data_IF_955992934069
#
_entry.id   IF_955992934069
#
_cell.length_a   1.000
_cell.length_b   1.000
_cell.length_c   1.000
_cell.angle_alpha   90.00
_cell.angle_beta   90.00
_cell.angle_gamma   90.00
#
_symmetry.space_group_name_H-M   'P 1'
#
loop_
_entity.id
_entity.type
_entity.pdbx_description
1 polymer ?
#
# COMPACT_ATOMS: atom_id res chain seq x y z
N UNK A 1 1.70 -8.06 21.20
CA UNK A 1 2.27 -7.37 22.39
C UNK A 1 3.43 -6.10 21.92
N UNK A 2 4.60 -6.55 20.98
CA UNK A 2 5.02 -5.32 20.92
C UNK A 2 4.50 -4.19 20.29
N UNK A 3 3.57 -3.71 19.72
CA UNK A 3 2.98 -2.51 19.15
C UNK A 3 2.57 -1.93 20.09
N UNK A 4 1.99 -2.98 21.09
CA UNK A 4 1.31 -1.93 22.33
C UNK A 4 2.62 -1.26 23.30
N UNK A 5 3.78 -2.02 23.29
CA UNK A 5 5.11 -0.91 23.76
C UNK A 5 5.51 0.00 22.80
N UNK A 6 5.28 0.06 21.72
CA UNK A 6 5.53 1.01 20.35
C UNK A 6 4.66 2.35 21.13
N UNK A 7 3.60 1.62 21.03
CA UNK A 7 2.36 3.29 20.98
C UNK A 7 2.25 3.54 21.90
N UNK A 8 3.21 3.02 23.60
CA UNK A 8 3.13 3.50 24.81
C UNK A 8 4.27 4.62 24.67
N UNK A 9 5.47 4.10 23.85
CA UNK A 9 6.63 5.26 23.69
C UNK A 9 6.22 6.09 22.58
N UNK A 10 5.48 5.85 21.94
CA UNK A 10 4.76 7.02 20.86
C UNK A 10 3.64 8.09 21.82
N UNK A 11 3.16 8.01 22.47
CA UNK A 11 2.19 8.59 23.12
C UNK A 11 2.58 9.31 24.66
N UNK A 12 4.07 8.94 24.93
CA UNK A 12 5.12 9.45 25.64
C UNK A 12 5.70 10.44 25.39
N UNK A 13 5.68 10.19 24.28
CA UNK A 13 6.99 11.56 23.30
C UNK A 13 5.74 12.58 22.84
N UNK A 14 6.15 13.72 23.14
CA UNK A 14 4.85 14.90 23.34
C UNK A 14 5.09 15.45 21.92
N UNK A 15 6.13 14.82 20.95
CA UNK A 15 5.90 15.28 19.50
C UNK A 15 4.66 14.25 18.46
N UNK A 16 5.03 12.81 18.80
CA UNK A 16 4.24 12.08 18.90
C UNK A 16 3.06 12.34 18.99
N UNK A 17 2.79 12.40 19.98
CA UNK A 17 0.94 12.87 21.22
C UNK A 17 0.77 13.37 20.28
N UNK A 18 1.56 14.63 20.17
CA UNK A 18 0.39 15.70 19.49
C UNK A 18 -0.03 15.55 17.51
N UNK A 19 0.49 14.41 17.06
CA UNK A 19 0.40 14.09 15.91
C UNK A 19 -0.28 12.77 15.65
N UNK A 20 -1.09 12.58 16.76
CA UNK A 20 -1.55 11.24 17.23
C UNK A 20 -0.93 9.76 16.87
N UNK A 21 0.24 9.93 16.79
CA UNK A 21 0.99 8.97 15.98
C UNK A 21 0.27 7.57 16.60
N UNK A 22 -0.01 6.78 15.74
CA UNK A 22 -0.41 5.06 17.01
C UNK A 22 -0.12 4.04 15.85
N UNK A 23 0.14 2.90 16.14
CA UNK A 23 0.04 1.74 15.09
C UNK A 23 -1.19 0.76 15.38
N UNK A 24 -2.43 1.10 15.07
CA UNK A 24 -3.13 -0.17 14.80
C UNK A 24 -3.41 -1.27 15.02
N UNK A 25 -3.74 -1.85 15.88
CA UNK A 25 -3.62 -3.35 16.58
C UNK A 25 -4.95 -4.23 16.21
N UNK A 26 -4.52 -5.56 15.51
CA UNK A 26 -6.11 -6.90 15.79
C UNK A 26 -5.35 -7.38 16.44
N UNK A 27 -6.73 -8.46 17.18
CA UNK A 27 -5.95 -9.47 17.90
C UNK A 27 -5.92 -10.90 16.64
N UNK A 28 -4.83 -11.43 17.48
CA UNK A 28 -4.44 -12.93 16.98
C UNK A 28 -4.27 -13.43 17.67
N UNK A 29 -5.26 -14.38 18.19
CA UNK A 29 -5.77 -15.44 18.83
C UNK A 29 -5.13 -17.18 18.44
N UNK A 30 -4.14 -17.81 19.21
CA UNK A 30 -3.44 -19.19 18.63
C UNK A 30 -4.41 -19.71 19.40
N UNK A 31 -5.16 -20.85 18.63
CA UNK A 31 -5.66 -21.53 19.09
C UNK A 31 -4.92 -23.53 19.00
N UNK A 32 -4.17 -23.59 18.22
CA UNK A 32 -3.09 -24.72 18.12
C UNK A 32 -2.08 -24.56 17.37
N UNK A 33 -0.70 -25.20 17.26
CA UNK A 33 0.34 -24.93 16.90
C UNK A 33 0.31 -24.31 15.10
N UNK A 34 -1.14 -24.64 14.21
CA UNK A 34 -1.07 -24.65 13.39
C UNK A 34 -2.56 -23.51 13.00
N UNK A 35 -2.83 -23.29 14.03
CA UNK A 35 -4.50 -22.44 13.61
C UNK A 35 -4.69 -21.35 14.60
N UNK A 36 -5.07 -20.09 14.25
CA UNK A 36 -6.15 -19.29 15.22
C UNK A 36 -6.96 -18.59 14.78
N UNK A 37 -7.34 -17.33 15.30
CA UNK A 37 -8.39 -16.79 14.88
C UNK A 37 -7.85 -15.19 15.13
N UNK A 38 -8.01 -14.23 13.83
CA UNK A 38 -7.73 -13.28 13.22
C UNK A 38 -9.18 -11.94 13.85
N UNK A 39 -9.23 -11.28 14.65
CA UNK A 39 -10.19 -10.48 14.49
C UNK A 39 -10.03 -9.82 13.14
N UNK A 40 -10.99 -9.72 12.72
CA UNK A 40 -11.62 -8.80 11.45
C UNK A 40 -11.44 -7.51 11.89
N UNK A 41 -10.38 -6.69 10.85
CA UNK A 41 -10.41 -5.06 11.04
C UNK A 41 -12.03 -4.48 9.98
N UNK A 42 -13.06 -3.84 10.46
CA UNK A 42 -13.62 -3.47 9.71
C UNK A 42 -13.53 -2.08 8.93
N UNK A 43 -14.02 -1.88 7.49
CA UNK A 43 -13.59 -0.70 6.95
C UNK A 43 -12.30 -0.53 6.26
N UNK A 44 -11.72 -1.40 6.18
CA UNK A 44 -10.12 -1.39 5.49
C UNK A 44 -10.30 -2.41 4.31
N UNK A 45 -9.86 -1.99 3.04
CA UNK A 45 -9.26 -2.75 2.12
C UNK A 45 -7.62 -2.73 2.10
N UNK A 46 -6.84 -3.72 1.61
CA UNK A 46 -5.45 -3.96 1.28
C UNK A 46 -5.35 -3.03 0.00
N UNK A 47 -3.87 -2.18 -0.19
CA UNK A 47 -3.37 -1.66 -1.03
C UNK A 47 -3.89 -2.44 -2.49
N UNK A 48 -3.43 -3.23 -2.37
CA UNK A 48 -3.92 -4.36 -3.76
C UNK A 48 -5.37 -4.44 -4.45
N UNK A 49 -6.19 -4.51 -3.34
CA UNK A 49 -7.88 -4.35 -3.83
C UNK A 49 -7.97 -3.04 -4.15
N UNK A 50 -7.80 -1.70 -3.34
CA UNK A 50 -7.62 0.10 -3.90
C UNK A 50 -7.20 0.07 -5.17
N UNK A 51 -6.42 -0.31 -5.52
CA UNK A 51 -5.14 0.05 -6.66
C UNK A 51 -6.58 -0.70 -8.43
N UNK A 52 -6.83 -1.94 -7.75
CA UNK A 52 -7.18 -2.84 -8.79
C UNK A 52 -8.73 -2.40 -9.13
N UNK A 53 -9.13 -1.84 -8.00
CA UNK A 53 -10.76 -1.70 -7.97
C UNK A 53 -10.88 -0.34 -8.76
N UNK A 54 -9.53 0.93 -8.78
CA UNK A 54 -9.66 1.92 -9.63
C UNK A 54 -9.18 1.32 -10.60
N UNK A 55 -8.30 0.79 -11.24
CA UNK A 55 -7.84 0.61 -12.51
C UNK A 55 -9.11 -0.23 -13.25
N UNK A 56 -9.71 -1.03 -12.73
CA UNK A 56 -10.55 -1.67 -13.32
C UNK A 56 -11.98 -0.93 -13.74
N UNK A 57 -12.40 -0.02 -12.93
CA UNK A 57 -13.59 1.10 -13.26
C UNK A 57 -12.84 1.95 -14.07
N UNK A 58 -11.51 1.95 -14.25
CA UNK A 58 -11.17 3.38 -15.60
C UNK A 58 -10.29 2.28 -16.63
N UNK A 59 -10.53 0.47 -16.79
CA UNK A 59 -10.05 -0.40 -18.15
C UNK A 59 -8.77 0.30 -18.18
N UNK A 60 -7.69 0.62 -16.84
CA UNK A 60 -6.68 0.39 -16.94
C UNK A 60 -5.91 -1.01 -16.70
N UNK A 61 -5.26 -1.68 -17.26
CA UNK A 61 -4.51 -2.72 -17.29
C UNK A 61 -4.06 -3.10 -15.76
N UNK A 62 -4.34 -4.53 -15.02
CA UNK A 62 -3.71 -4.08 -13.50
C UNK A 62 -2.50 -4.27 -13.91
N UNK A 63 -1.74 -4.97 -14.33
CA UNK A 63 0.32 -5.09 -14.87
C UNK A 63 0.86 -4.58 -15.98
N UNK A 64 -0.07 -3.66 -15.92
CA UNK A 64 0.74 -2.37 -17.18
C UNK A 64 1.62 -2.00 -16.96
N UNK A 65 2.61 -1.96 -15.93
CA UNK A 65 4.22 -1.53 -15.12
C UNK A 65 4.63 -3.13 -16.08
N UNK A 66 4.54 -4.04 -15.27
CA UNK A 66 5.39 -5.26 -15.49
C UNK A 66 5.09 -5.46 -17.25
N UNK A 67 3.95 -5.52 -18.25
CA UNK A 67 4.06 -5.22 -19.44
C UNK A 67 4.84 -4.67 -20.41
N UNK A 68 4.80 -3.07 -19.63
CA UNK A 68 6.34 -2.33 -20.61
C UNK A 68 7.31 -2.44 -20.56
N UNK A 69 7.71 -3.50 -19.11
CA UNK A 69 8.65 -3.76 -18.58
C UNK A 69 9.26 -5.16 -19.90
N UNK A 70 8.25 -6.21 -20.18
CA UNK A 70 8.19 -7.16 -20.59
C UNK A 70 8.75 -6.63 -22.15
N UNK A 71 7.88 -5.79 -22.56
CA UNK A 71 8.19 -4.82 -23.87
C UNK A 71 9.48 -4.34 -24.22
N UNK A 72 9.98 -4.11 -23.36
CA UNK A 72 11.48 -3.52 -23.43
C UNK A 72 12.44 -4.56 -23.04
N UNK A 73 11.64 -5.67 -22.60
CA UNK A 73 13.26 -6.86 -22.09
C UNK A 73 12.20 -8.03 -22.06
N UNK A 74 11.82 -9.06 -23.14
CA UNK A 74 11.08 -9.77 -22.97
C UNK A 74 11.90 -10.86 -21.55
N UNK A 75 13.13 -10.77 -21.46
CA UNK A 75 13.78 -11.79 -20.65
C UNK A 75 14.23 -10.96 -19.53
N UNK A 76 13.63 -10.33 -19.18
CA UNK A 76 13.61 -9.16 -17.73
C UNK A 76 14.42 -10.06 -16.46
N UNK A 77 14.13 -11.52 -16.25
CA UNK A 77 14.81 -12.25 -15.07
C UNK A 77 15.91 -12.42 -15.27
N UNK A 78 15.91 -12.51 -16.67
CA UNK A 78 17.87 -12.84 -16.72
C UNK A 78 18.90 -11.84 -17.05
N UNK A 79 18.20 -10.38 -16.76
CA UNK A 79 19.02 -9.39 -16.53
C UNK A 79 20.07 -8.82 -15.48
N UNK A 80 21.15 -8.52 -15.82
CA UNK A 80 21.63 -8.01 -14.63
C UNK A 80 21.54 -6.63 -14.20
N UNK A 81 21.36 -6.54 -12.83
CA UNK A 81 21.17 -5.60 -11.64
C UNK A 81 20.94 -4.40 -12.62
N UNK A 82 22.15 -4.08 -13.10
CA UNK A 82 22.06 -2.23 -14.32
C UNK A 82 21.00 -2.37 -15.30
N UNK A 83 20.90 -3.60 -15.62
CA UNK A 83 19.97 -3.54 -16.61
C UNK A 83 18.45 -4.02 -16.65
N UNK A 84 17.99 -4.11 -15.33
CA UNK A 84 16.76 -4.30 -14.31
C UNK A 84 16.57 -3.13 -13.65
N UNK A 85 17.21 -2.22 -13.46
CA UNK A 85 17.32 -0.55 -12.86
C UNK A 85 16.78 0.06 -14.44
N UNK A 86 17.63 0.58 -15.33
CA UNK A 86 17.40 0.44 -16.84
C UNK A 86 15.71 0.13 -16.93
N UNK A 87 15.78 -1.08 -17.59
CA UNK A 87 13.96 -1.61 -18.02
C UNK A 87 13.29 -0.79 -17.06
N UNK A 88 13.19 -0.83 -15.39
CA UNK A 88 12.59 -0.46 -14.38
C UNK A 88 12.15 1.17 -14.20
N UNK A 89 13.41 1.90 -14.90
CA UNK A 89 13.11 3.42 -14.98
C UNK A 89 12.54 3.70 -16.45
N UNK A 90 12.67 2.89 -17.65
CA UNK A 90 11.80 2.75 -18.55
C UNK A 90 10.57 3.18 -17.90
N UNK A 91 9.88 2.01 -17.30
CA UNK A 91 8.60 1.10 -16.97
C UNK A 91 7.76 2.63 -16.29
N UNK A 92 9.10 3.06 -15.08
CA UNK A 92 8.46 4.30 -14.23
C UNK A 92 8.56 5.58 -15.16
N UNK A 93 9.17 5.93 -16.27
CA UNK A 93 8.38 7.00 -17.17
C UNK A 93 7.63 6.69 -17.94
N UNK A 94 7.27 5.83 -18.35
CA UNK A 94 5.97 5.66 -19.19
C UNK A 94 4.69 5.61 -18.45
N UNK A 95 4.50 5.26 -17.49
CA UNK A 95 3.89 5.38 -16.14
C UNK A 95 3.20 6.26 -15.14
N UNK A 96 2.42 6.86 -14.83
CA UNK A 96 2.23 8.00 -13.74
C UNK A 96 2.34 8.00 -12.47
N UNK A 97 2.19 6.46 -11.82
CA UNK A 97 1.76 6.15 -10.66
C UNK A 97 1.10 6.88 -9.47
N UNK A 98 0.04 7.78 -10.04
CA UNK A 98 -1.25 8.77 -9.16
C UNK A 98 -2.07 7.73 -8.85
N UNK A 99 -2.26 6.32 -8.90
CA UNK A 99 -3.44 5.56 -8.83
C UNK A 99 -4.16 5.66 -7.05
N UNK A 100 -3.22 5.32 -6.29
CA UNK A 100 -3.21 5.69 -4.57
C UNK A 100 -3.43 6.85 -4.72
N UNK A 101 -3.03 8.20 -5.22
CA UNK A 101 -3.29 9.28 -4.35
C UNK A 101 -4.88 10.00 -5.12
N UNK A 102 -5.34 9.33 -6.33
CA UNK A 102 -6.56 9.64 -7.00
C UNK A 102 -7.61 8.48 -6.11
N UNK A 103 -7.45 7.39 -5.89
CA UNK A 103 -8.05 6.27 -5.11
C UNK A 103 -8.58 7.51 -3.38
N UNK A 104 -7.26 8.07 -2.82
CA UNK A 104 -7.66 8.59 -1.79
C UNK A 104 -8.27 9.85 -1.86
N UNK A 105 -8.07 10.55 -2.57
CA UNK A 105 -8.86 12.03 -3.00
C UNK A 105 -10.53 10.95 -3.32
N UNK A 106 -10.90 10.06 -4.39
CA UNK A 106 -12.38 9.60 -4.44
C UNK A 106 -12.70 8.66 -3.41
N UNK A 107 -12.20 8.24 -2.37
CA UNK A 107 -13.20 7.96 -1.12
C UNK A 107 -13.15 8.76 0.30
N UNK A 108 -12.79 10.32 -0.33
CA UNK A 108 -12.72 11.29 0.56
C UNK A 108 -13.88 11.84 0.29
N UNK A 109 -15.21 12.09 1.46
CA UNK A 109 -16.04 12.79 1.39
C UNK A 109 -16.27 14.30 1.44
N UNK A 110 -15.40 14.96 1.48
CA UNK A 110 -14.46 16.29 1.32
C UNK A 110 -13.21 16.78 1.30
N UNK A 111 -12.79 17.87 1.14
CA UNK A 111 -11.12 17.75 1.13
C UNK A 111 -10.92 17.76 2.29
N UNK A 112 -11.34 18.39 3.40
CA UNK A 112 -10.48 18.46 4.53
C UNK A 112 -10.70 16.75 4.98
N UNK A 113 -11.59 16.29 4.48
CA UNK A 113 -11.51 14.75 5.05
C UNK A 113 -10.13 13.84 4.50
N UNK A 114 -10.06 14.70 2.79
CA UNK A 114 -9.40 13.91 2.04
C UNK A 114 -7.30 14.47 2.83
N UNK A 115 -7.40 15.83 2.91
CA UNK A 115 -5.87 15.94 3.69
C UNK A 115 -5.85 15.71 5.02
N UNK A 116 -6.90 15.33 6.08
CA UNK A 116 -6.73 14.40 7.23
C UNK A 116 -6.03 13.14 6.89
N UNK A 117 -6.26 12.51 5.74
CA UNK A 117 -5.97 11.27 5.26
C UNK A 117 -5.06 10.96 4.73
N UNK A 118 -4.29 11.91 4.05
CA UNK A 118 -3.39 12.19 3.50
C UNK A 118 -1.85 12.30 4.20
#
# INVERSE_FOLDING_TARGET
QLFGLCNTLLANDSECSKRHLNIHRYPAIPLSQNSGLFGWLPNTDTLHVLIREYRESRKILLNIEHRIMLQMAPDYDNLTLMQKVEVFGYALDNTTGQDLYRVLWLKSKSSEAWLERR
#
